data_IF_040861133132
#
_entry.id   IF_040861133132
#
_cell.length_a   1.000
_cell.length_b   1.000
_cell.length_c   1.000
_cell.angle_alpha   90.00
_cell.angle_beta   90.00
_cell.angle_gamma   90.00
#
_symmetry.space_group_name_H-M   'P 1'
#
loop_
_entity.id
_entity.type
_entity.pdbx_description
1 polymer ?
#
# COMPACT_ATOMS: atom_id res chain seq x y z
N UNK A 1 -43.12 -26.05 68.66
CA UNK A 1 -42.60 -24.80 68.33
C UNK A 1 -41.99 -24.64 67.77
N UNK A 2 -41.17 -25.60 66.41
CA UNK A 2 -41.29 -24.96 65.43
C UNK A 2 -40.28 -23.92 64.53
N UNK A 3 -39.39 -24.47 63.38
CA UNK A 3 -39.13 -24.20 62.20
C UNK A 3 -39.64 -22.58 61.92
N UNK A 4 -38.91 -21.89 61.14
CA UNK A 4 -37.81 -22.00 60.65
C UNK A 4 -36.99 -20.96 59.89
N UNK A 5 -36.75 -20.55 58.43
CA UNK A 5 -35.77 -19.83 58.39
C UNK A 5 -35.94 -18.16 57.42
N UNK A 6 -34.84 -17.30 57.23
CA UNK A 6 -34.32 -16.40 55.95
C UNK A 6 -33.18 -16.06 56.15
N UNK A 7 -32.47 -16.79 54.77
CA UNK A 7 -31.12 -16.57 54.29
C UNK A 7 -31.82 -15.28 53.23
N UNK A 8 -30.80 -14.40 53.24
CA UNK A 8 -31.29 -13.50 52.22
C UNK A 8 -30.21 -12.38 52.36
N UNK A 9 -28.59 -13.00 51.64
CA UNK A 9 -28.30 -12.32 50.23
C UNK A 9 -27.41 -11.04 50.69
N UNK A 10 -26.35 -11.19 50.11
CA UNK A 10 -25.74 -10.04 49.76
C UNK A 10 -26.04 -9.21 48.57
N UNK A 11 -25.43 -7.98 48.89
CA UNK A 11 -25.74 -6.87 47.84
C UNK A 11 -25.19 -7.67 46.55
N UNK A 12 -25.97 -8.08 45.64
CA UNK A 12 -26.17 -8.59 44.32
C UNK A 12 -25.27 -7.53 43.66
N UNK A 13 -24.42 -6.94 43.15
CA UNK A 13 -24.32 -5.93 42.30
C UNK A 13 -24.71 -6.19 40.97
N UNK A 14 -25.82 -5.82 40.88
CA UNK A 14 -26.57 -5.66 39.64
C UNK A 14 -25.68 -5.11 38.26
N UNK A 15 -25.26 -6.18 37.80
CA UNK A 15 -24.90 -5.90 36.83
C UNK A 15 -26.06 -5.43 35.85
N UNK A 16 -26.25 -4.02 35.86
CA UNK A 16 -27.15 -3.76 34.90
C UNK A 16 -26.65 -3.72 33.57
N UNK A 17 -27.16 -5.17 33.10
CA UNK A 17 -26.68 -5.20 31.61
C UNK A 17 -27.33 -4.10 30.97
N UNK A 18 -25.67 -3.54 30.12
CA UNK A 18 -26.03 -1.97 29.78
C UNK A 18 -26.71 -2.58 27.77
N UNK A 19 -27.80 -1.92 27.81
CA UNK A 19 -28.32 -2.27 26.50
C UNK A 19 -27.21 -2.27 25.16
N UNK A 20 -26.81 -3.22 23.83
CA UNK A 20 -25.64 -2.78 23.29
C UNK A 20 -26.42 -1.53 22.35
N UNK A 21 -25.05 -1.07 22.24
CA UNK A 21 -25.01 0.31 21.57
C UNK A 21 -25.88 -0.12 20.21
N UNK A 22 -26.43 0.64 19.79
CA UNK A 22 -27.07 0.53 17.62
C UNK A 22 -28.12 1.30 17.45
N UNK A 23 -28.74 1.51 16.19
CA UNK A 23 -29.43 2.42 15.64
C UNK A 23 -30.60 3.27 16.67
N UNK A 24 -30.15 4.70 17.02
CA UNK A 24 -31.45 4.80 17.73
C UNK A 24 -30.94 5.22 19.06
N UNK A 25 -30.18 4.56 19.90
CA UNK A 25 -29.50 4.30 20.85
C UNK A 25 -27.85 4.71 21.09
N UNK A 26 -27.39 4.50 20.17
CA UNK A 26 -25.32 5.08 20.16
C UNK A 26 -25.61 5.78 19.55
N UNK A 27 -23.81 5.75 19.17
CA UNK A 27 -23.05 6.20 18.16
C UNK A 27 -22.72 5.52 17.38
N UNK A 28 -22.80 5.66 15.80
CA UNK A 28 -22.43 5.39 14.65
C UNK A 28 -20.75 5.49 14.30
N UNK A 29 -20.35 4.69 14.37
CA UNK A 29 -18.50 4.88 13.95
C UNK A 29 -18.26 5.01 12.70
N UNK A 30 -17.27 6.28 12.68
CA UNK A 30 -17.53 6.97 10.71
C UNK A 30 -16.81 5.43 10.33
N UNK A 31 -17.07 5.74 9.43
CA UNK A 31 -16.57 3.92 8.06
C UNK A 31 -16.89 2.87 8.52
N UNK A 32 -17.64 2.56 9.19
CA UNK A 32 -18.15 1.09 10.08
C UNK A 32 -19.59 0.90 10.19
N UNK A 33 -20.05 -0.20 10.45
CA UNK A 33 -21.55 0.00 10.71
C UNK A 33 -21.96 -0.96 11.93
N UNK A 34 -20.88 -0.50 13.13
CA UNK A 34 -20.55 -0.45 14.46
C UNK A 34 -21.07 0.88 14.88
N UNK A 35 -21.59 0.54 16.85
CA UNK A 35 -22.23 1.43 17.13
C UNK A 35 -21.90 1.25 18.65
N UNK A 36 -21.28 2.46 19.31
CA UNK A 36 -20.82 2.46 20.74
C UNK A 36 -22.32 3.41 21.49
N UNK A 37 -21.79 3.76 23.43
CA UNK A 37 -22.26 4.33 24.17
C UNK A 37 -21.35 5.46 24.13
N UNK A 38 -19.90 5.49 23.87
CA UNK A 38 -18.57 6.71 24.00
C UNK A 38 -18.33 6.47 22.16
N UNK A 39 -18.73 7.99 22.17
CA UNK A 39 -17.84 7.76 20.74
C UNK A 39 -15.86 7.64 20.44
N UNK A 40 -15.35 8.15 22.05
CA UNK A 40 -14.10 8.14 21.87
C UNK A 40 -13.91 6.58 21.67
N UNK A 41 -14.34 5.83 21.76
CA UNK A 41 -14.57 4.10 21.69
C UNK A 41 -14.97 3.62 20.43
N UNK A 42 -15.01 4.47 19.67
CA UNK A 42 -15.01 4.18 18.32
C UNK A 42 -13.47 4.09 17.85
N UNK A 43 -12.81 3.22 18.41
CA UNK A 43 -11.92 2.21 17.57
C UNK A 43 -12.27 1.43 16.05
N UNK A 44 -11.96 2.66 14.64
CA UNK A 44 -11.75 2.42 13.35
C UNK A 44 -11.17 1.05 13.71
N UNK A 45 -11.86 -0.10 13.54
CA UNK A 45 -12.12 -1.13 13.71
C UNK A 45 -10.72 -1.50 13.30
N UNK A 46 -9.96 -1.85 14.46
CA UNK A 46 -8.42 -2.65 14.51
C UNK A 46 -7.71 -2.27 12.72
N UNK A 47 -7.34 -1.22 12.70
CA UNK A 47 -6.16 -0.74 12.06
C UNK A 47 -5.09 -0.48 13.29
N UNK A 48 -4.29 -1.39 13.42
CA UNK A 48 -3.43 -1.49 15.13
C UNK A 48 -2.80 0.05 14.73
N UNK A 49 -3.04 1.15 15.51
CA UNK A 49 -2.25 2.67 15.37
C UNK A 49 -0.83 2.44 14.23
N UNK A 50 -0.01 1.14 15.59
CA UNK A 50 1.19 0.82 14.75
C UNK A 50 1.56 0.32 12.75
N UNK A 51 0.19 0.08 12.27
CA UNK A 51 0.26 -0.38 11.26
C UNK A 51 -0.03 0.81 10.29
N UNK A 52 -0.92 2.02 10.68
CA UNK A 52 -1.28 3.05 10.03
C UNK A 52 0.44 3.69 10.19
N UNK A 53 0.72 3.49 10.99
CA UNK A 53 1.98 4.87 11.65
C UNK A 53 3.03 3.82 10.58
N UNK A 54 3.30 2.46 10.07
CA UNK A 54 3.83 1.64 9.55
C UNK A 54 4.20 2.40 7.48
N UNK A 55 2.29 2.26 7.50
CA UNK A 55 2.48 2.65 6.08
C UNK A 55 2.59 3.90 5.73
N UNK A 56 2.56 4.89 6.73
CA UNK A 56 2.83 6.30 6.56
C UNK A 56 4.06 6.36 6.42
N UNK A 57 5.17 5.81 7.36
CA UNK A 57 6.43 6.07 7.26
C UNK A 57 7.01 5.26 6.10
N UNK A 58 6.82 3.95 5.85
CA UNK A 58 6.68 3.33 3.92
C UNK A 58 6.50 4.45 2.95
N UNK A 59 5.54 5.00 3.18
CA UNK A 59 5.35 6.16 2.07
C UNK A 59 6.30 7.43 2.26
N UNK A 60 6.41 7.63 3.43
CA UNK A 60 8.05 8.47 3.65
C UNK A 60 9.08 8.39 2.71
N UNK A 61 9.54 7.04 3.53
CA UNK A 61 10.55 6.64 2.85
C UNK A 61 11.05 6.45 1.46
N UNK A 62 9.85 5.95 0.60
CA UNK A 62 9.58 5.63 -1.03
C UNK A 62 9.88 7.24 -1.55
N UNK A 63 9.22 8.40 -1.16
CA UNK A 63 9.06 9.79 -1.34
C UNK A 63 10.23 10.34 -1.18
N UNK A 64 11.13 9.48 -0.57
CA UNK A 64 13.09 10.04 -0.25
C UNK A 64 13.39 9.10 -1.15
N UNK A 65 13.25 8.17 -2.04
CA UNK A 65 13.98 7.55 -2.78
C UNK A 65 14.26 8.34 -3.96
N UNK A 66 15.51 8.48 -4.19
CA UNK A 66 15.66 9.93 -5.12
C UNK A 66 15.45 9.16 -6.51
N UNK A 67 14.84 10.08 -7.23
CA UNK A 67 14.70 10.17 -8.57
C UNK A 67 16.03 9.61 -9.43
N UNK A 68 16.10 8.16 -9.25
CA UNK A 68 17.44 8.40 -9.72
C UNK A 68 16.95 7.87 -11.29
N UNK A 69 17.52 8.33 -12.33
CA UNK A 69 17.61 7.65 -13.67
C UNK A 69 17.37 6.06 -13.91
N UNK A 70 15.41 6.47 -14.18
CA UNK A 70 15.14 5.31 -14.61
C UNK A 70 14.79 4.16 -13.04
N UNK A 71 15.00 4.88 -11.88
CA UNK A 71 14.47 3.63 -11.04
C UNK A 71 13.15 4.22 -10.38
N UNK A 72 12.77 5.15 -9.53
CA UNK A 72 11.75 5.69 -9.22
C UNK A 72 11.06 6.79 -10.22
N UNK A 73 11.31 7.18 -11.63
CA UNK A 73 10.68 7.64 -12.39
C UNK A 73 10.31 6.58 -13.31
N UNK A 74 9.68 6.93 -13.90
CA UNK A 74 8.06 6.46 -15.09
C UNK A 74 9.92 6.22 -16.38
N UNK A 75 9.92 5.03 -17.11
CA UNK A 75 10.62 5.23 -18.08
C UNK A 75 10.30 5.70 -19.41
N UNK A 76 8.89 6.41 -18.97
CA UNK A 76 8.87 7.48 -20.40
C UNK A 76 9.00 8.78 -20.33
N UNK A 77 9.63 9.24 -18.99
CA UNK A 77 9.48 10.19 -18.43
C UNK A 77 11.21 10.31 -18.70
N UNK A 78 11.65 9.45 -17.77
CA UNK A 78 13.54 9.68 -17.34
C UNK A 78 13.97 8.66 -17.96
N UNK A 79 13.36 8.01 -18.83
CA UNK A 79 14.81 6.46 -19.63
C UNK A 79 14.83 5.41 -18.69
N UNK A 80 15.30 4.69 -19.03
CA UNK A 80 15.69 3.56 -18.75
C UNK A 80 17.09 3.45 -17.56
N UNK A 81 17.38 5.06 -17.42
CA UNK A 81 18.63 5.06 -16.37
C UNK A 81 19.68 5.15 -17.41
N UNK A 82 21.07 5.18 -17.04
CA UNK A 82 22.27 5.07 -16.73
C UNK A 82 23.48 3.86 -16.32
N UNK A 83 24.20 3.69 -17.39
CA UNK A 83 24.76 2.47 -16.89
C UNK A 83 26.11 2.99 -15.92
N UNK A 84 26.80 2.40 -15.21
CA UNK A 84 28.06 2.97 -14.32
C UNK A 84 28.97 3.80 -14.67
N UNK A 85 29.03 3.85 -16.49
CA UNK A 85 29.38 5.08 -17.26
C UNK A 85 28.92 6.40 -17.43
N UNK A 86 27.62 6.42 -16.69
CA UNK A 86 26.52 7.59 -17.00
C UNK A 86 26.23 7.45 -18.55
N UNK A 87 26.37 6.46 -19.46
CA UNK A 87 25.79 6.04 -20.84
C UNK A 87 24.00 6.13 -20.45
N UNK A 88 23.36 6.43 -21.49
CA UNK A 88 21.94 6.37 -21.03
C UNK A 88 21.75 4.39 -22.15
N UNK A 89 20.77 4.08 -21.00
CA UNK A 89 19.78 2.47 -21.38
C UNK A 89 19.35 2.34 -21.93
N UNK A 90 19.23 1.39 -23.09
CA UNK A 90 18.36 1.92 -24.30
C UNK A 90 16.87 1.63 -23.94
N UNK A 91 16.48 1.92 -25.17
CA UNK A 91 15.03 1.57 -24.98
C UNK A 91 14.32 0.50 -24.99
N UNK A 92 13.18 -0.07 -24.72
CA UNK A 92 12.80 -1.71 -24.80
C UNK A 92 12.06 -1.21 -26.65
N UNK A 93 11.47 -0.34 -27.29
CA UNK A 93 11.68 -0.31 -28.58
C UNK A 93 13.39 -0.37 -29.17
N UNK A 94 14.37 0.27 -29.10
CA UNK A 94 15.51 0.16 -29.51
C UNK A 94 15.76 -1.44 -29.61
N UNK A 95 15.79 -1.89 -28.43
CA UNK A 95 16.10 -3.33 -28.19
C UNK A 95 15.21 -3.99 -29.22
N UNK A 96 14.11 -4.08 -29.28
CA UNK A 96 13.35 -4.86 -30.02
C UNK A 96 13.77 -4.84 -31.44
N UNK A 97 14.03 -3.10 -31.57
CA UNK A 97 13.93 -2.73 -33.76
C UNK A 97 15.41 -3.62 -34.20
N UNK A 98 16.75 -3.25 -32.90
CA UNK A 98 17.77 -4.54 -33.22
C UNK A 98 17.61 -5.85 -33.56
N UNK A 99 16.60 -6.36 -32.24
CA UNK A 99 16.23 -7.79 -32.43
C UNK A 99 15.34 -7.99 -34.27
N UNK A 100 14.84 -7.11 -34.60
CA UNK A 100 14.10 -7.25 -36.09
C UNK A 100 15.28 -6.93 -36.89
N UNK A 101 16.42 -5.90 -36.63
CA UNK A 101 17.32 -5.81 -37.87
C UNK A 101 18.16 -6.83 -37.93
N UNK A 102 18.62 -7.93 -36.40
CA UNK A 102 19.16 -9.22 -36.52
C UNK A 102 18.76 -10.13 -37.14
N UNK A 103 17.11 -10.10 -37.16
CA UNK A 103 16.16 -11.26 -37.44
C UNK A 103 15.94 -11.16 -39.06
N UNK A 104 15.70 -10.10 -39.82
CA UNK A 104 15.67 -9.72 -40.68
C UNK A 104 14.56 -9.46 -40.83
N UNK A 105 13.74 -9.25 -40.36
CA UNK A 105 12.04 -8.66 -40.80
C UNK A 105 12.10 -7.18 -40.93
N UNK A 106 12.98 -6.55 -40.13
CA UNK A 106 12.99 -4.83 -40.16
C UNK A 106 14.47 -5.26 -41.47
N UNK A 107 14.29 -4.21 -42.07
CA UNK A 107 15.07 -4.09 -43.55
C UNK A 107 16.19 -2.39 -43.48
N UNK A 108 15.29 -1.97 -42.93
CA UNK A 108 15.40 -0.39 -43.46
C UNK A 108 16.85 -0.33 -42.59
N UNK A 109 18.40 0.32 -43.16
CA UNK A 109 19.22 -0.03 -43.30
C UNK A 109 19.46 1.48 -42.21
N UNK A 110 18.76 2.80 -42.44
CA UNK A 110 19.00 4.04 -41.73
C UNK A 110 18.69 3.79 -40.28
N UNK A 111 17.31 2.75 -40.02
CA UNK A 111 16.76 2.71 -39.14
C UNK A 111 17.61 1.19 -37.85
N UNK A 112 18.53 0.77 -38.88
CA UNK A 112 19.31 -0.58 -37.80
C UNK A 112 20.39 0.00 -37.44
N UNK A 113 21.08 1.08 -38.58
CA UNK A 113 22.19 1.54 -37.98
C UNK A 113 21.71 2.28 -36.91
N UNK A 114 20.75 3.08 -36.59
CA UNK A 114 20.35 3.91 -35.79
C UNK A 114 20.10 3.50 -34.03
N UNK A 115 20.02 2.06 -34.51
CA UNK A 115 20.19 0.93 -33.04
C UNK A 115 21.20 0.28 -32.69
N UNK A 116 22.39 0.26 -33.81
CA UNK A 116 23.19 -0.96 -33.88
C UNK A 116 24.41 -0.78 -31.73
N UNK A 117 24.15 0.55 -31.72
CA UNK A 117 25.12 0.66 -30.45
C UNK A 117 24.46 -0.04 -29.25
N UNK A 118 23.28 -0.23 -29.27
CA UNK A 118 22.63 -1.21 -28.31
C UNK A 118 22.79 -2.92 -27.92
N UNK A 119 23.77 -3.01 -29.57
CA UNK A 119 24.64 -4.61 -29.27
C UNK A 119 26.16 -4.51 -28.35
N UNK A 120 26.62 -3.71 -28.22
CA UNK A 120 27.58 -3.10 -27.25
C UNK A 120 26.96 -2.50 -26.33
N UNK A 121 25.96 -1.93 -26.25
CA UNK A 121 25.52 -1.51 -24.65
C UNK A 121 26.15 -2.37 -23.32
N UNK A 122 26.68 -1.48 -22.58
CA UNK A 122 26.70 -2.37 -20.91
C UNK A 122 25.56 -1.53 -20.60
N UNK A 123 25.36 -2.62 -19.29
CA UNK A 123 24.03 -2.58 -18.31
C UNK A 123 24.33 -2.29 -16.96
#
# INVERSE_FOLDING_TARGET
MEQEPVQSAEPETATVAQTPAGPGNGYRCRGTDSYTWDPSTCTLGAVDSAQELAEFQEQQRLAQIPYADGGTCAAAVCGYGTNDQGQPNPTSGEIQTLDGCQAGYITDAELCESVSWVENHQY
#
